data_IF_797991957033
#
_entry.id   IF_797991957033
#
_cell.length_a   1.000
_cell.length_b   1.000
_cell.length_c   1.000
_cell.angle_alpha   90.00
_cell.angle_beta   90.00
_cell.angle_gamma   90.00
#
_symmetry.space_group_name_H-M   'P 1'
#
loop_
_entity.id
_entity.type
_entity.pdbx_description
1 polymer ?
#
# COMPACT_ATOMS: atom_id res chain seq x y z
N UNK A 1 -43.17 43.16 -74.23
CA UNK A 1 -43.18 43.84 -75.07
C UNK A 1 -43.44 45.33 -75.11
N UNK A 2 -42.62 46.44 -74.88
CA UNK A 2 -42.19 48.06 -74.86
C UNK A 2 -43.52 48.56 -75.44
N UNK A 3 -43.45 49.66 -74.61
CA UNK A 3 -43.90 50.97 -74.75
C UNK A 3 -43.91 51.86 -73.72
N UNK A 4 -43.20 52.67 -72.96
CA UNK A 4 -43.32 54.47 -73.42
C UNK A 4 -44.27 54.73 -74.73
N UNK A 5 -44.80 56.02 -73.84
CA UNK A 5 -44.91 57.66 -74.49
C UNK A 5 -45.08 58.26 -72.93
N UNK A 6 -44.44 58.96 -72.55
CA UNK A 6 -43.66 60.52 -73.31
C UNK A 6 -44.80 61.61 -73.04
N UNK A 7 -44.12 62.88 -72.86
CA UNK A 7 -45.05 64.11 -72.46
C UNK A 7 -45.00 64.81 -71.69
N UNK A 8 -44.33 65.64 -71.03
CA UNK A 8 -43.94 67.13 -71.73
C UNK A 8 -43.72 68.47 -71.16
N UNK A 9 -42.21 68.79 -70.87
CA UNK A 9 -42.60 70.59 -71.03
C UNK A 9 -42.85 71.00 -69.10
N UNK A 10 -41.83 71.27 -68.41
CA UNK A 10 -41.24 72.55 -68.79
C UNK A 10 -40.33 72.96 -67.78
N UNK A 11 -39.59 74.11 -68.42
CA UNK A 11 -38.34 74.52 -68.45
C UNK A 11 -37.81 75.99 -67.95
N UNK A 12 -36.44 75.88 -67.20
CA UNK A 12 -35.94 76.83 -66.78
C UNK A 12 -36.31 77.80 -66.07
N UNK A 13 -35.45 77.99 -64.81
CA UNK A 13 -34.78 79.24 -64.29
C UNK A 13 -34.00 78.71 -63.13
N UNK A 14 -32.44 79.14 -63.05
CA UNK A 14 -31.91 79.51 -62.08
C UNK A 14 -30.23 78.77 -62.03
N UNK A 15 -30.13 79.11 -62.77
CA UNK A 15 -28.29 79.60 -63.20
C UNK A 15 -28.10 80.91 -62.50
N UNK A 16 -27.84 80.86 -61.43
CA UNK A 16 -26.88 82.01 -60.84
C UNK A 16 -26.38 81.66 -59.15
N UNK A 17 -25.17 80.95 -59.39
CA UNK A 17 -24.80 80.43 -57.89
C UNK A 17 -23.88 80.46 -57.41
N UNK A 18 -22.75 81.10 -57.51
CA UNK A 18 -21.28 80.80 -56.71
C UNK A 18 -19.98 79.96 -57.49
N UNK A 19 -19.55 80.61 -57.88
CA UNK A 19 -18.19 80.17 -58.19
C UNK A 19 -17.16 80.35 -56.99
N UNK A 20 -17.58 79.58 -55.68
CA UNK A 20 -16.75 79.45 -54.05
C UNK A 20 -16.47 78.10 -54.17
N UNK A 21 -16.82 77.01 -55.01
CA UNK A 21 -16.14 75.93 -54.89
C UNK A 21 -14.71 75.51 -55.48
N UNK A 22 -14.25 76.68 -55.64
CA UNK A 22 -12.47 76.87 -55.76
C UNK A 22 -11.86 76.39 -54.98
N UNK A 23 -12.53 77.72 -53.75
CA UNK A 23 -11.20 78.13 -52.59
C UNK A 23 -11.60 76.71 -51.61
N UNK A 24 -12.59 75.70 -51.79
CA UNK A 24 -12.56 74.73 -50.77
C UNK A 24 -11.39 73.39 -51.13
N UNK A 25 -10.67 73.32 -52.46
CA UNK A 25 -9.78 72.60 -52.79
C UNK A 25 -8.27 72.68 -52.09
N UNK A 26 -8.26 74.05 -51.87
CA UNK A 26 -6.74 74.54 -51.29
C UNK A 26 -6.92 74.27 -49.54
N UNK A 27 -8.16 74.43 -48.83
CA UNK A 27 -8.36 74.16 -47.50
C UNK A 27 -8.49 72.36 -47.19
N UNK A 28 -8.93 71.83 -48.32
CA UNK A 28 -9.29 70.69 -47.70
C UNK A 28 -7.85 69.65 -48.30
N UNK A 29 -6.95 70.45 -49.12
CA UNK A 29 -5.19 69.99 -49.10
C UNK A 29 -4.83 69.75 -48.35
N UNK A 30 -5.33 70.88 -47.40
CA UNK A 30 -4.31 71.37 -45.88
C UNK A 30 -4.96 70.34 -44.77
N UNK A 31 -6.04 70.10 -44.57
CA UNK A 31 -6.59 69.51 -43.55
C UNK A 31 -6.28 67.61 -43.93
N UNK A 32 -6.65 67.41 -45.46
CA UNK A 32 -5.88 66.59 -45.70
C UNK A 32 -4.77 65.84 -45.42
N UNK A 33 -3.89 66.36 -45.52
CA UNK A 33 -1.82 66.37 -45.43
C UNK A 33 -1.92 65.85 -43.63
N UNK A 34 -2.46 67.39 -43.05
CA UNK A 34 -2.69 66.89 -41.56
C UNK A 34 -3.19 65.62 -40.49
N UNK A 35 -4.42 65.55 -41.07
CA UNK A 35 -5.21 63.90 -41.26
C UNK A 35 -3.81 63.54 -41.22
N UNK A 36 -3.59 63.15 -42.98
CA UNK A 36 -2.56 61.86 -43.05
C UNK A 36 -1.47 61.64 -42.46
N UNK A 37 -1.03 63.18 -41.80
CA UNK A 37 0.35 63.03 -41.13
C UNK A 37 -0.12 62.59 -39.48
N UNK A 38 -0.97 62.95 -39.07
CA UNK A 38 -1.90 62.02 -37.88
C UNK A 38 -2.28 61.13 -38.06
N UNK A 39 -2.04 60.24 -39.04
CA UNK A 39 -2.20 58.41 -39.15
C UNK A 39 -1.12 57.99 -39.22
N UNK A 40 -0.07 58.07 -38.76
CA UNK A 40 0.95 57.28 -38.24
C UNK A 40 1.79 57.32 -37.37
N UNK A 41 1.25 57.74 -36.10
CA UNK A 41 1.41 58.04 -34.56
C UNK A 41 1.27 57.00 -33.93
N UNK A 42 1.08 55.70 -34.17
CA UNK A 42 1.12 54.80 -33.63
C UNK A 42 1.50 53.23 -34.46
N UNK A 43 2.29 52.55 -34.45
CA UNK A 43 3.01 51.28 -35.10
C UNK A 43 1.32 49.50 -34.22
N UNK A 44 1.95 49.33 -34.60
CA UNK A 44 0.89 47.53 -34.44
C UNK A 44 2.08 46.43 -35.33
N UNK A 45 2.78 45.77 -34.52
CA UNK A 45 3.42 44.75 -35.86
C UNK A 45 3.51 42.79 -34.49
N UNK A 46 2.94 42.50 -35.50
CA UNK A 46 2.76 41.41 -34.90
C UNK A 46 4.38 40.21 -35.56
N UNK A 47 4.68 39.82 -34.64
CA UNK A 47 5.87 38.79 -34.78
C UNK A 47 5.07 37.49 -34.50
N UNK A 48 5.86 36.23 -35.76
CA UNK A 48 4.65 35.30 -36.08
C UNK A 48 5.73 34.13 -36.06
N UNK A 49 6.57 33.41 -35.47
CA UNK A 49 7.48 32.66 -35.48
C UNK A 49 7.10 30.98 -35.81
N UNK A 50 8.30 30.21 -36.37
CA UNK A 50 8.20 29.55 -36.99
C UNK A 50 8.53 28.35 -35.71
N UNK A 51 8.32 26.70 -36.07
CA UNK A 51 8.86 25.75 -34.95
C UNK A 51 10.26 25.64 -34.97
N UNK A 52 10.65 26.20 -36.08
CA UNK A 52 12.39 25.96 -36.25
C UNK A 52 12.80 27.65 -35.69
N UNK A 53 12.29 27.97 -34.90
CA UNK A 53 13.18 29.75 -34.15
C UNK A 53 14.37 29.44 -34.02
N UNK A 54 15.36 30.24 -34.62
CA UNK A 54 16.03 30.73 -33.47
C UNK A 54 17.36 29.06 -33.67
N UNK A 55 17.44 28.44 -34.45
CA UNK A 55 18.09 27.31 -33.81
C UNK A 55 19.98 27.18 -33.88
N UNK A 56 20.88 26.32 -32.98
CA UNK A 56 21.92 26.34 -33.23
C UNK A 56 22.30 25.03 -34.36
N UNK A 57 23.37 25.46 -34.39
CA UNK A 57 24.01 24.44 -35.28
C UNK A 57 23.37 22.63 -35.00
N UNK A 58 22.88 21.88 -33.67
CA UNK A 58 22.18 21.06 -33.60
C UNK A 58 20.74 21.35 -34.24
N UNK A 59 20.27 22.13 -34.95
CA UNK A 59 18.92 22.41 -35.20
C UNK A 59 17.83 22.44 -34.09
N UNK A 60 18.59 22.86 -32.89
CA UNK A 60 17.14 22.99 -31.62
C UNK A 60 16.91 23.77 -31.43
N UNK A 61 15.43 24.50 -31.95
CA UNK A 61 15.06 25.65 -32.07
C UNK A 61 14.99 26.47 -29.93
N UNK A 62 15.39 28.00 -30.67
CA UNK A 62 15.34 28.50 -28.81
C UNK A 62 14.79 29.90 -28.92
N UNK A 63 14.45 30.82 -27.80
CA UNK A 63 14.00 31.98 -27.81
C UNK A 63 14.71 33.14 -28.46
N UNK A 64 14.29 33.71 -28.98
CA UNK A 64 15.15 35.00 -29.58
C UNK A 64 14.80 36.23 -29.16
N UNK A 65 15.71 37.42 -28.85
CA UNK A 65 15.84 38.54 -28.46
C UNK A 65 15.26 39.58 -29.71
N UNK A 66 14.26 40.41 -30.03
CA UNK A 66 13.95 41.58 -30.82
C UNK A 66 14.08 42.50 -30.16
N UNK A 67 14.52 43.56 -30.54
CA UNK A 67 14.58 45.05 -30.39
C UNK A 67 14.13 45.78 -31.52
N UNK A 68 12.69 46.58 -31.13
CA UNK A 68 12.60 47.48 -32.03
C UNK A 68 13.33 49.39 -31.30
N UNK A 69 13.30 49.78 -32.28
CA UNK A 69 14.37 50.99 -32.07
C UNK A 69 13.13 51.59 -33.34
N UNK A 70 12.83 53.30 -32.31
CA UNK A 70 11.93 54.27 -32.94
C UNK A 70 13.15 55.06 -33.43
N UNK A 71 13.06 55.31 -34.51
CA UNK A 71 14.14 56.34 -35.27
C UNK A 71 13.88 57.23 -36.18
N UNK A 72 14.45 58.60 -35.74
CA UNK A 72 14.48 60.02 -36.13
C UNK A 72 15.38 59.74 -37.99
N UNK A 73 16.62 58.96 -37.76
CA UNK A 73 16.96 59.16 -39.32
C UNK A 73 17.28 57.56 -39.38
N UNK A 74 17.23 57.01 -40.55
CA UNK A 74 17.68 55.59 -40.66
C UNK A 74 19.08 55.10 -41.14
N UNK A 75 20.40 56.18 -41.11
CA UNK A 75 21.32 56.06 -41.64
C UNK A 75 22.38 55.22 -40.70
N UNK A 76 22.45 55.66 -39.50
CA UNK A 76 22.89 54.60 -38.49
C UNK A 76 22.53 53.65 -38.30
N UNK A 77 21.26 53.19 -38.50
CA UNK A 77 20.48 51.52 -38.11
C UNK A 77 20.89 50.96 -39.03
N UNK A 78 21.57 51.45 -40.52
CA UNK A 78 21.61 50.77 -41.71
C UNK A 78 22.64 50.20 -42.05
N UNK A 79 23.65 50.97 -41.02
CA UNK A 79 25.40 51.06 -41.54
C UNK A 79 25.90 50.10 -40.33
N UNK A 80 24.86 49.99 -38.96
CA UNK A 80 25.03 49.19 -38.11
C UNK A 80 25.20 47.78 -38.05
N UNK A 81 26.22 47.43 -37.74
CA UNK A 81 26.17 45.65 -37.43
C UNK A 81 25.83 45.18 -37.02
N UNK A 82 25.67 43.69 -36.54
CA UNK A 82 24.86 42.92 -36.01
C UNK A 82 25.60 42.90 -34.28
N UNK A 83 27.05 43.57 -34.35
CA UNK A 83 27.43 43.01 -32.79
C UNK A 83 27.61 44.55 -32.26
N UNK A 84 27.00 45.66 -33.16
CA UNK A 84 26.97 47.09 -32.72
C UNK A 84 25.90 47.15 -31.82
N UNK A 85 24.88 46.52 -32.90
CA UNK A 85 23.37 46.45 -32.07
C UNK A 85 23.17 45.52 -31.18
N UNK A 86 24.08 44.37 -30.84
CA UNK A 86 23.61 43.52 -30.04
C UNK A 86 24.25 43.84 -28.82
N UNK A 87 25.38 45.14 -28.54
CA UNK A 87 26.13 45.33 -27.42
C UNK A 87 26.08 46.93 -27.09
N UNK A 88 25.82 47.43 -28.44
CA UNK A 88 26.24 48.74 -28.29
C UNK A 88 25.31 50.13 -29.13
N UNK A 89 24.13 49.21 -28.97
CA UNK A 89 23.20 49.81 -29.76
C UNK A 89 22.79 51.66 -29.85
N UNK A 90 22.71 51.74 -28.26
CA UNK A 90 22.43 53.46 -27.56
C UNK A 90 23.08 54.10 -28.17
N UNK A 91 25.04 53.78 -28.26
CA UNK A 91 26.11 54.60 -28.66
C UNK A 91 25.83 55.06 -30.16
N UNK A 92 25.84 53.75 -31.16
CA UNK A 92 25.50 53.48 -32.51
C UNK A 92 24.68 54.32 -32.99
N UNK A 93 23.19 54.64 -32.61
CA UNK A 93 21.85 54.97 -32.85
C UNK A 93 22.26 56.08 -32.34
N UNK A 94 23.06 56.80 -31.25
CA UNK A 94 23.14 57.90 -30.99
C UNK A 94 21.81 59.00 -30.88
N UNK A 95 22.21 60.05 -31.33
CA UNK A 95 20.82 60.63 -31.10
C UNK A 95 19.51 60.47 -32.28
N UNK A 96 19.78 59.93 -33.35
CA UNK A 96 19.10 58.97 -33.96
C UNK A 96 18.05 58.30 -33.15
N UNK A 97 18.21 57.97 -32.03
CA UNK A 97 17.51 56.72 -31.47
C UNK A 97 15.92 57.57 -30.20
N UNK A 98 15.15 57.25 -30.47
CA UNK A 98 14.26 58.08 -29.89
C UNK A 98 13.69 56.98 -28.68
N UNK A 99 13.46 55.56 -29.00
CA UNK A 99 12.56 54.83 -28.70
C UNK A 99 13.30 53.48 -28.46
N UNK A 100 13.24 52.77 -27.85
CA UNK A 100 13.95 51.49 -27.55
C UNK A 100 12.91 50.27 -26.63
N UNK A 101 12.26 49.56 -27.44
CA UNK A 101 11.54 48.35 -26.84
C UNK A 101 11.79 46.71 -27.49
N UNK A 102 12.43 45.90 -26.26
CA UNK A 102 12.54 44.36 -26.31
C UNK A 102 11.63 43.76 -25.75
N UNK A 103 11.99 42.49 -26.68
CA UNK A 103 10.38 41.31 -26.93
C UNK A 103 11.01 40.08 -27.05
N UNK A 104 10.85 39.12 -25.95
CA UNK A 104 11.12 37.63 -25.89
C UNK A 104 10.08 36.90 -27.18
N UNK A 105 10.96 36.52 -28.37
CA UNK A 105 9.51 35.50 -28.98
C UNK A 105 10.10 34.24 -28.86
N UNK A 106 9.22 33.38 -28.50
CA UNK A 106 9.52 31.85 -28.65
C UNK A 106 9.12 30.43 -29.24
N UNK A 107 9.55 29.83 -29.74
CA UNK A 107 9.20 28.77 -31.04
C UNK A 107 7.70 28.66 -31.04
N UNK A 108 7.41 28.85 -31.91
CA UNK A 108 5.80 28.33 -33.15
C UNK A 108 4.77 29.52 -31.93
N UNK A 109 5.18 30.40 -31.62
CA UNK A 109 4.57 31.41 -30.81
C UNK A 109 3.78 32.97 -31.83
N UNK A 110 3.06 33.75 -31.12
CA UNK A 110 3.00 34.86 -31.80
C UNK A 110 3.11 36.03 -30.55
N UNK A 111 3.72 37.07 -30.53
CA UNK A 111 4.10 38.26 -29.93
C UNK A 111 3.88 39.30 -30.60
N UNK A 112 3.24 40.70 -29.79
CA UNK A 112 2.61 41.82 -30.49
C UNK A 112 3.33 43.05 -30.11
N UNK A 113 3.93 43.84 -30.71
CA UNK A 113 4.81 44.93 -30.74
C UNK A 113 3.62 46.27 -31.11
N UNK A 114 2.88 47.14 -30.17
CA UNK A 114 2.18 47.69 -30.46
C UNK A 114 2.75 49.10 -29.18
N UNK A 115 2.79 49.98 -29.98
CA UNK A 115 2.51 51.59 -29.05
C UNK A 115 2.56 53.05 -30.03
N UNK A 116 2.77 53.85 -29.37
CA UNK A 116 2.59 55.02 -30.14
C UNK A 116 3.99 55.55 -30.55
N UNK A 117 4.07 56.24 -31.32
CA UNK A 117 5.17 56.71 -32.09
C UNK A 117 5.70 58.02 -31.76
N UNK A 118 6.72 58.07 -31.16
CA UNK A 118 7.60 59.21 -30.87
C UNK A 118 7.24 60.82 -32.09
N UNK A 119 7.08 61.91 -31.89
CA UNK A 119 6.59 62.63 -33.15
C UNK A 119 7.56 62.95 -34.07
N UNK A 120 8.71 62.99 -34.08
CA UNK A 120 9.66 63.13 -34.57
C UNK A 120 10.68 61.36 -35.16
N UNK A 121 10.33 60.47 -34.57
CA UNK A 121 10.15 59.10 -35.21
C UNK A 121 9.57 58.82 -36.86
N UNK A 122 10.51 58.94 -37.69
CA UNK A 122 10.43 58.78 -39.46
C UNK A 122 10.48 57.25 -39.52
N UNK A 123 11.16 56.02 -38.59
CA UNK A 123 11.74 54.54 -39.08
C UNK A 123 11.48 53.77 -37.52
N UNK A 124 10.99 53.21 -38.12
CA UNK A 124 11.22 51.64 -36.91
C UNK A 124 12.18 50.79 -37.47
N UNK A 125 13.21 50.20 -36.96
CA UNK A 125 14.24 49.48 -36.93
C UNK A 125 13.49 48.13 -36.12
N UNK A 126 13.78 47.22 -36.70
CA UNK A 126 13.67 46.20 -36.03
C UNK A 126 15.00 45.02 -35.94
N UNK A 127 15.67 45.00 -35.18
CA UNK A 127 16.53 43.72 -35.15
C UNK A 127 16.53 42.54 -33.99
N UNK A 128 16.60 41.56 -35.06
CA UNK A 128 16.34 40.01 -34.25
C UNK A 128 17.91 39.06 -34.44
N UNK A 129 18.04 39.36 -33.34
CA UNK A 129 19.14 38.67 -32.41
C UNK A 129 19.59 36.86 -32.58
N UNK A 130 19.75 36.61 -34.23
CA UNK A 130 20.01 35.10 -34.31
C UNK A 130 20.98 34.39 -33.32
N UNK A 131 21.21 33.16 -33.01
CA UNK A 131 22.19 32.58 -32.66
C UNK A 131 23.16 32.57 -33.60
N UNK A 132 22.34 31.97 -34.98
CA UNK A 132 23.59 31.93 -36.63
C UNK A 132 22.88 32.84 -36.96
N UNK A 133 22.87 34.13 -38.07
CA UNK A 133 22.37 34.80 -38.50
C UNK A 133 23.01 34.49 -40.27
N UNK A 134 22.47 34.75 -41.07
CA UNK A 134 22.10 34.41 -41.83
C UNK A 134 23.39 35.38 -42.57
N UNK A 135 24.17 35.25 -43.70
CA UNK A 135 25.03 36.13 -44.38
C UNK A 135 24.68 37.79 -44.73
N UNK A 136 23.45 37.72 -45.10
CA UNK A 136 22.70 39.01 -45.23
C UNK A 136 21.94 40.15 -44.19
N UNK A 137 20.98 41.12 -44.76
CA UNK A 137 20.36 41.69 -43.43
C UNK A 137 19.03 41.02 -43.04
N UNK A 138 19.13 39.68 -43.17
CA UNK A 138 17.84 39.06 -42.68
C UNK A 138 17.85 39.23 -40.96
N UNK A 139 18.52 39.50 -40.10
CA UNK A 139 18.80 39.81 -39.19
C UNK A 139 18.16 41.03 -38.78
N UNK A 140 18.28 42.10 -39.19
CA UNK A 140 17.34 43.56 -38.99
C UNK A 140 16.24 43.93 -39.93
N UNK A 141 15.52 44.80 -39.86
CA UNK A 141 14.21 45.20 -41.13
C UNK A 141 13.97 46.82 -40.20
N UNK A 142 13.84 47.43 -41.34
CA UNK A 142 13.43 48.71 -40.97
C UNK A 142 11.93 49.32 -42.22
N UNK A 143 11.44 49.69 -41.41
CA UNK A 143 10.21 49.80 -42.18
C UNK A 143 9.94 51.75 -41.80
N UNK A 144 9.92 52.36 -42.92
CA UNK A 144 9.19 53.55 -42.74
C UNK A 144 7.97 53.79 -42.26
N UNK A 145 7.59 54.98 -41.50
CA UNK A 145 6.48 55.16 -41.21
C UNK A 145 5.39 55.41 -41.65
N UNK A 146 5.47 55.86 -43.25
CA UNK A 146 4.68 56.29 -44.36
C UNK A 146 3.98 54.59 -44.95
N UNK A 147 5.13 53.25 -44.50
CA UNK A 147 4.56 52.03 -45.11
C UNK A 147 3.60 51.30 -43.63
N UNK A 148 3.58 52.04 -42.24
CA UNK A 148 3.00 51.44 -41.87
C UNK A 148 1.44 51.24 -41.93
N UNK A 149 0.50 50.35 -41.22
CA UNK A 149 -0.63 50.19 -41.68
C UNK A 149 -1.74 50.47 -40.32
N UNK A 150 -2.63 51.83 -40.92
CA UNK A 150 -3.40 52.18 -39.42
C UNK A 150 -4.44 50.89 -38.99
N UNK A 151 -4.94 50.31 -39.59
CA UNK A 151 -5.70 49.68 -39.39
C UNK A 151 -5.28 48.02 -39.13
N UNK A 152 -4.39 47.65 -39.32
CA UNK A 152 -3.99 46.09 -39.70
C UNK A 152 -2.16 46.36 -38.85
N UNK A 153 -1.86 45.38 -38.16
CA UNK A 153 -0.60 44.67 -37.63
C UNK A 153 -0.05 44.85 -39.20
N UNK A 154 1.35 45.01 -38.92
CA UNK A 154 2.58 44.38 -40.13
C UNK A 154 2.81 43.39 -39.79
N UNK A 155 2.78 42.39 -40.70
CA UNK A 155 3.16 40.76 -40.20
C UNK A 155 4.56 40.36 -40.53
N UNK A 156 5.26 40.09 -39.45
CA UNK A 156 6.67 39.51 -39.31
C UNK A 156 6.57 38.20 -39.28
N UNK A 157 7.54 37.28 -40.09
CA UNK A 157 7.48 35.59 -40.05
C UNK A 157 9.11 35.70 -40.10
N UNK A 158 9.24 34.69 -38.24
CA UNK A 158 10.36 34.97 -38.08
C UNK A 158 10.80 33.42 -37.87
N UNK A 159 11.81 32.90 -38.85
CA UNK A 159 12.21 31.65 -38.49
C UNK A 159 13.39 31.32 -38.31
N UNK A 160 14.43 30.35 -38.84
CA UNK A 160 15.57 30.00 -38.04
C UNK A 160 16.72 31.06 -37.92
N UNK A 161 16.89 31.94 -39.19
CA UNK A 161 17.97 32.90 -38.98
C UNK A 161 17.53 34.36 -39.85
N UNK A 162 16.58 34.16 -40.32
CA UNK A 162 16.51 35.02 -40.97
C UNK A 162 14.47 35.49 -40.61
N UNK A 163 13.94 36.99 -40.48
CA UNK A 163 12.87 37.81 -40.28
C UNK A 163 12.05 38.22 -41.84
N UNK A 164 10.93 37.83 -41.98
CA UNK A 164 10.66 38.32 -43.46
C UNK A 164 8.78 38.70 -43.12
N UNK A 165 8.57 39.89 -43.57
CA UNK A 165 7.36 40.93 -43.59
C UNK A 165 6.48 40.00 -44.35
N UNK A 166 5.72 39.30 -44.74
CA UNK A 166 4.83 38.20 -45.35
C UNK A 166 3.39 38.36 -44.40
N UNK A 167 2.45 38.69 -44.68
CA UNK A 167 0.82 38.31 -44.53
C UNK A 167 0.54 37.03 -44.98
N UNK A 168 0.95 36.26 -45.60
CA UNK A 168 0.27 35.15 -46.26
C UNK A 168 1.25 34.23 -45.48
N UNK A 169 2.08 34.07 -45.54
CA UNK A 169 3.06 33.72 -44.57
C UNK A 169 2.71 33.00 -42.98
N UNK A 170 2.86 34.74 -42.49
CA UNK A 170 2.25 34.45 -41.35
C UNK A 170 0.97 33.87 -40.90
N UNK A 171 -0.35 34.61 -41.82
CA UNK A 171 -1.39 33.64 -41.32
C UNK A 171 -1.90 32.13 -41.93
N UNK A 172 -0.97 31.72 -42.32
CA UNK A 172 -0.68 30.19 -42.67
C UNK A 172 -0.01 30.01 -41.82
N UNK A 173 0.89 30.39 -40.77
CA UNK A 173 1.86 29.86 -39.73
C UNK A 173 0.77 29.81 -38.26
N UNK A 174 0.03 31.28 -38.12
CA UNK A 174 -1.15 31.37 -36.85
C UNK A 174 -2.32 30.22 -37.17
N UNK A 175 -3.10 29.92 -38.34
CA UNK A 175 -3.52 28.63 -38.90
C UNK A 175 -3.03 27.80 -38.46
N UNK A 176 -1.65 26.84 -38.65
CA UNK A 176 -1.17 25.97 -38.21
C UNK A 176 -0.75 25.93 -36.58
N UNK A 177 -0.37 26.82 -36.24
CA UNK A 177 -0.35 27.05 -34.55
C UNK A 177 -1.79 26.90 -33.81
N UNK A 178 -2.81 27.51 -34.27
CA UNK A 178 -4.35 26.85 -33.73
C UNK A 178 -4.37 26.17 -34.41
N UNK A 179 -4.06 24.64 -35.10
CA UNK A 179 -4.80 23.66 -35.03
C UNK A 179 -3.79 22.66 -34.29
N UNK A 180 -2.77 23.26 -34.42
CA UNK A 180 -1.83 22.53 -32.80
C UNK A 180 -2.24 22.30 -31.52
N UNK A 181 -2.47 23.82 -31.38
CA UNK A 181 -2.72 23.82 -29.95
C UNK A 181 -4.17 23.05 -29.79
N UNK A 182 -5.46 23.45 -30.51
CA UNK A 182 -6.51 22.33 -30.42
C UNK A 182 -5.94 21.29 -30.46
N UNK A 183 -5.06 19.92 -31.32
CA UNK A 183 -5.02 18.92 -31.35
C UNK A 183 -4.28 18.83 -29.90
N UNK A 184 -3.27 19.83 -29.53
CA UNK A 184 -2.93 19.38 -28.05
C UNK A 184 -3.80 19.60 -26.80
N UNK A 185 -4.81 20.29 -27.03
CA UNK A 185 -6.09 20.39 -25.95
C UNK A 185 -6.77 19.46 -26.09
N UNK A 186 -6.92 18.43 -27.21
CA UNK A 186 -7.58 17.33 -27.10
C UNK A 186 -6.98 16.21 -26.77
N UNK A 187 -6.07 16.19 -26.86
CA UNK A 187 -4.98 15.32 -26.67
C UNK A 187 -4.68 14.91 -24.90
N UNK A 188 -4.42 16.22 -24.17
CA UNK A 188 -4.31 16.88 -23.11
C UNK A 188 -6.12 16.09 -22.42
N UNK A 189 -7.22 16.71 -22.73
CA UNK A 189 -8.26 15.98 -22.36
C UNK A 189 -8.64 14.48 -22.78
N UNK A 190 -8.13 13.87 -23.86
CA UNK A 190 -8.16 12.42 -24.01
C UNK A 190 -7.23 12.02 -22.45
N UNK A 191 -5.94 12.24 -22.40
CA UNK A 191 -5.25 11.68 -21.46
C UNK A 191 -5.93 11.86 -20.06
N UNK A 192 -6.29 13.19 -19.63
CA UNK A 192 -7.29 13.40 -18.37
C UNK A 192 -8.21 12.38 -17.76
N UNK A 193 -9.05 12.17 -19.50
CA UNK A 193 -10.32 11.30 -19.51
C UNK A 193 -9.61 9.73 -19.22
N UNK A 194 -8.61 9.59 -19.86
CA UNK A 194 -7.91 8.15 -19.73
C UNK A 194 -7.53 7.86 -18.12
N UNK A 195 -6.96 8.71 -17.90
CA UNK A 195 -6.66 8.93 -16.06
C UNK A 195 -7.65 8.60 -15.28
N UNK A 196 -8.68 9.14 -15.61
CA UNK A 196 -9.68 9.30 -14.75
C UNK A 196 -10.57 7.77 -14.73
N UNK A 197 -10.55 7.36 -16.02
CA UNK A 197 -10.97 6.15 -16.31
C UNK A 197 -10.22 4.84 -15.99
N UNK A 198 -8.98 5.27 -15.67
CA UNK A 198 -8.13 4.27 -14.85
C UNK A 198 -7.95 4.34 -13.36
N UNK A 199 -8.31 5.17 -12.72
CA UNK A 199 -8.68 5.40 -11.15
C UNK A 199 -10.33 4.89 -11.07
N UNK A 200 -10.92 4.90 -12.14
CA UNK A 200 -12.10 4.06 -11.54
C UNK A 200 -12.35 2.68 -11.76
N UNK A 201 -11.59 2.30 -12.93
CA UNK A 201 -11.06 0.60 -12.93
C UNK A 201 -10.16 0.22 -12.29
N UNK A 202 -9.43 0.99 -11.58
CA UNK A 202 -8.73 0.53 -9.92
C UNK A 202 -9.27 0.65 -8.94
N UNK A 203 -10.32 1.20 -8.55
CA UNK A 203 -11.28 1.21 -7.28
C UNK A 203 -12.24 0.20 -8.11
N UNK A 204 -12.57 -0.28 -9.07
CA UNK A 204 -13.65 -1.52 -9.31
C UNK A 204 -12.87 -2.54 -8.99
N UNK A 205 -11.65 -2.77 -9.68
CA UNK A 205 -10.26 -4.03 -8.86
C UNK A 205 -10.47 -4.20 -7.55
N UNK A 206 -10.22 -3.26 -6.91
CA UNK A 206 -10.17 -2.96 -5.29
C UNK A 206 -11.22 -3.40 -4.38
N UNK A 207 -12.61 -3.38 -5.43
CA UNK A 207 -13.58 -3.14 -4.76
C UNK A 207 -13.97 -4.82 -4.97
N UNK A 208 -13.71 -5.57 -5.70
CA UNK A 208 -13.66 -7.00 -6.16
C UNK A 208 -12.75 -7.61 -5.69
N UNK A 209 -11.63 -7.15 -4.98
CA UNK A 209 -10.42 -8.05 -4.68
C UNK A 209 -10.97 -8.36 -3.34
N UNK A 210 -11.45 -6.68 -2.60
CA UNK A 210 -11.96 -6.95 -0.94
C UNK A 210 -13.07 -7.85 -0.96
N UNK A 211 -13.79 -8.04 -1.53
CA UNK A 211 -15.07 -9.10 -1.90
C UNK A 211 -14.97 -10.29 -1.85
N UNK A 212 -13.98 -10.58 -2.80
CA UNK A 212 -13.03 -11.75 -2.86
C UNK A 212 -12.40 -12.21 -1.32
N UNK A 213 -11.67 -11.21 -0.88
CA UNK A 213 -10.84 -11.89 0.65
C UNK A 213 -12.06 -11.66 1.62
N UNK A 214 -12.70 -11.12 1.65
CA UNK A 214 -13.90 -10.97 2.44
C UNK A 214 -14.69 -12.32 2.46
N UNK A 215 -15.03 -12.46 1.35
CA UNK A 215 -15.42 -14.18 1.14
C UNK A 215 -15.04 -14.78 1.57
N UNK A 216 -13.08 -15.43 1.43
CA UNK A 216 -12.09 -15.92 1.85
C UNK A 216 -12.04 -16.07 3.27
N UNK A 217 -12.37 -15.14 4.07
CA UNK A 217 -12.42 -14.71 5.34
C UNK A 217 -13.04 -15.23 5.93
N UNK A 218 -14.62 -15.30 5.59
CA UNK A 218 -15.96 -15.72 6.08
C UNK A 218 -15.51 -17.30 6.25
N UNK A 219 -15.40 -18.00 4.91
CA UNK A 219 -14.63 -19.59 4.93
C UNK A 219 -14.04 -19.73 5.74
N UNK A 220 -12.67 -19.23 5.80
CA UNK A 220 -11.46 -19.41 6.94
C UNK A 220 -12.15 -19.54 8.61
N UNK A 221 -12.97 -18.59 8.58
CA UNK A 221 -13.93 -18.16 9.51
C UNK A 221 -14.44 -19.27 10.15
N UNK A 222 -15.17 -19.76 9.48
CA UNK A 222 -16.35 -21.09 9.26
C UNK A 222 -15.73 -22.07 9.56
N UNK A 223 -14.39 -22.57 8.60
CA UNK A 223 -13.09 -23.78 8.99
C UNK A 223 -12.67 -23.45 10.22
N UNK A 224 -12.18 -23.03 10.72
CA UNK A 224 -12.29 -22.72 12.26
C UNK A 224 -13.27 -22.80 13.29
N UNK A 225 -14.39 -22.26 13.36
CA UNK A 225 -15.08 -22.18 14.27
C UNK A 225 -15.73 -23.96 14.12
N UNK A 226 -15.50 -24.63 12.70
CA UNK A 226 -16.31 -26.33 12.96
C UNK A 226 -15.12 -27.05 13.52
N UNK A 227 -13.17 -26.39 12.95
CA UNK A 227 -12.62 -27.05 14.04
C UNK A 227 -12.29 -26.84 15.46
N UNK A 228 -12.45 -25.97 15.90
CA UNK A 228 -12.85 -25.38 17.40
C UNK A 228 -14.23 -26.57 18.10
N UNK A 229 -15.25 -26.76 17.46
CA UNK A 229 -16.04 -27.86 17.93
C UNK A 229 -15.60 -29.54 17.76
N UNK A 230 -15.45 -29.84 16.82
CA UNK A 230 -14.20 -30.93 16.62
C UNK A 230 -13.42 -31.01 17.90
N UNK A 231 -12.58 -30.30 17.98
CA UNK A 231 -11.68 -30.07 19.32
C UNK A 231 -12.32 -30.41 20.53
N UNK A 232 -13.04 -29.26 20.82
CA UNK A 232 -14.22 -29.36 22.17
C UNK A 232 -15.16 -30.88 22.27
N UNK A 233 -15.32 -31.61 21.09
CA UNK A 233 -15.61 -32.97 21.21
C UNK A 233 -14.95 -33.79 21.43
N UNK A 234 -13.50 -33.68 20.88
CA UNK A 234 -12.78 -34.98 21.31
C UNK A 234 -12.14 -34.67 22.39
N UNK A 235 -11.93 -33.50 22.85
CA UNK A 235 -11.93 -33.23 24.49
C UNK A 235 -12.95 -33.59 25.50
N UNK A 236 -14.15 -33.41 24.74
CA UNK A 236 -15.22 -33.90 26.21
C UNK A 236 -15.34 -35.56 26.05
N UNK A 237 -14.90 -36.41 24.96
CA UNK A 237 -14.73 -38.08 25.17
C UNK A 237 -13.64 -38.49 25.80
N UNK A 238 -12.55 -37.96 25.59
CA UNK A 238 -11.61 -38.07 26.39
C UNK A 238 -11.49 -38.01 27.78
N UNK A 239 -12.11 -36.69 28.38
CA UNK A 239 -13.33 -36.76 29.15
C UNK A 239 -13.93 -37.55 30.03
N UNK A 240 -14.66 -38.23 29.15
CA UNK A 240 -16.07 -39.15 29.51
C UNK A 240 -14.66 -40.25 29.63
N UNK A 241 -14.21 -40.63 28.65
CA UNK A 241 -12.46 -42.01 28.65
C UNK A 241 -12.20 -41.74 29.91
N UNK A 242 -11.82 -40.83 30.62
CA UNK A 242 -10.69 -40.61 31.55
C UNK A 242 -11.57 -40.83 33.38
N UNK A 243 -12.78 -40.50 33.17
CA UNK A 243 -13.40 -40.86 34.09
C UNK A 243 -14.24 -41.96 34.16
N UNK A 244 -14.68 -42.40 33.43
CA UNK A 244 -14.79 -44.13 33.23
C UNK A 244 -13.37 -44.81 33.76
N UNK A 245 -12.17 -44.44 33.47
CA UNK A 245 -11.19 -45.27 33.93
C UNK A 245 -10.92 -44.66 35.29
N UNK A 246 -11.07 -43.94 35.66
CA UNK A 246 -11.00 -43.61 37.41
C UNK A 246 -12.13 -44.22 38.11
N UNK A 247 -13.50 -43.84 37.80
CA UNK A 247 -14.34 -44.67 38.25
C UNK A 247 -13.76 -46.94 38.37
N UNK A 248 -13.31 -47.00 37.28
CA UNK A 248 -13.12 -48.57 36.76
C UNK A 248 -11.51 -48.30 37.82
N UNK A 249 -10.82 -47.94 38.14
CA UNK A 249 -10.04 -47.95 38.82
C UNK A 249 -10.15 -48.22 40.53
N UNK A 250 -10.71 -46.81 40.72
CA UNK A 250 -11.69 -46.69 42.50
C UNK A 250 -12.52 -48.60 42.59
N UNK A 251 -13.34 -48.56 41.95
CA UNK A 251 -14.10 -50.61 41.85
C UNK A 251 -12.82 -51.24 42.27
N UNK A 252 -11.76 -50.68 41.23
CA UNK A 252 -10.87 -52.06 41.68
C UNK A 252 -10.03 -51.81 42.58
N UNK A 253 -9.76 -50.45 43.50
CA UNK A 253 -8.93 -50.24 44.59
C UNK A 253 -9.92 -51.11 46.09
N UNK A 254 -11.24 -50.72 45.68
CA UNK A 254 -12.17 -51.23 46.50
C UNK A 254 -12.15 -52.50 46.82
N UNK A 255 -12.22 -53.14 45.60
CA UNK A 255 -12.04 -54.77 45.99
C UNK A 255 -11.02 -55.31 46.35
N UNK A 256 -9.75 -54.44 45.85
CA UNK A 256 -8.33 -54.91 46.34
C UNK A 256 -8.10 -55.02 47.95
N UNK A 257 -8.60 -53.74 48.64
CA UNK A 257 -8.71 -53.71 50.22
C UNK A 257 -9.72 -54.36 50.63
N UNK A 258 -10.62 -55.02 49.84
CA UNK A 258 -11.49 -55.67 50.80
C UNK A 258 -11.15 -56.98 50.87
N UNK A 259 -10.58 -57.29 49.86
CA UNK A 259 -9.60 -58.97 49.37
C UNK A 259 -8.70 -58.28 50.81
N UNK A 260 -7.91 -57.60 51.31
CA UNK A 260 -6.59 -57.51 51.66
C UNK A 260 -7.14 -57.83 53.02
N UNK A 261 -8.29 -56.99 53.68
CA UNK A 261 -9.26 -57.25 54.76
C UNK A 261 -9.35 -58.55 54.84
N UNK A 262 -10.20 -59.14 54.34
CA UNK A 262 -10.64 -60.91 54.15
C UNK A 262 -9.18 -61.85 54.26
N UNK A 263 -8.16 -61.35 53.70
CA UNK A 263 -6.91 -61.92 54.28
C UNK A 263 -6.56 -61.96 55.67
N UNK A 264 -6.28 -60.53 55.69
CA UNK A 264 -5.97 -60.78 57.53
C UNK A 264 -7.10 -61.06 58.35
N UNK A 265 -8.42 -61.07 58.19
CA UNK A 265 -9.13 -61.55 58.97
C UNK A 265 -8.79 -63.51 58.84
N UNK A 266 -8.83 -63.64 58.05
CA UNK A 266 -8.46 -65.19 58.15
C UNK A 266 -6.85 -65.64 58.60
N UNK A 267 -5.73 -64.32 58.63
CA UNK A 267 -4.47 -64.80 59.03
C UNK A 267 -5.18 -64.90 61.18
N UNK A 268 -5.87 -63.83 61.16
CA UNK A 268 -6.31 -63.61 62.75
C UNK A 268 -6.73 -64.93 62.81
N UNK A 269 -8.09 -65.26 62.32
CA UNK A 269 -8.79 -66.28 62.16
C UNK A 269 -7.55 -68.29 62.96
N UNK A 270 -6.49 -68.32 61.91
CA UNK A 270 -5.65 -68.87 62.26
C UNK A 270 -4.57 -68.55 63.24
N UNK A 271 -4.59 -67.38 63.76
CA UNK A 271 -3.44 -67.18 64.59
C UNK A 271 -4.07 -67.81 66.03
N UNK A 272 -5.64 -66.69 65.98
CA UNK A 272 -6.44 -67.30 67.44
C UNK A 272 -6.38 -69.53 67.08
N UNK A 273 -6.65 -69.53 66.17
CA UNK A 273 -7.04 -70.95 66.10
C UNK A 273 -5.16 -71.73 66.73
N UNK A 274 -4.40 -71.42 66.08
CA UNK A 274 -3.00 -71.75 66.71
C UNK A 274 -2.57 -71.47 68.11
N UNK A 275 -3.55 -70.23 68.89
CA UNK A 275 -2.83 -70.04 70.40
C UNK A 275 -3.98 -70.46 71.09
N UNK A 276 -5.05 -71.00 70.47
CA UNK A 276 -6.22 -71.86 71.46
C UNK A 276 -5.81 -73.47 71.45
N UNK A 277 -5.09 -73.54 70.45
CA UNK A 277 -3.88 -75.32 70.40
C UNK A 277 -3.11 -75.02 71.15
N UNK A 278 -2.31 -73.97 71.21
CA UNK A 278 -1.01 -73.84 72.22
C UNK A 278 -1.64 -73.78 73.69
N UNK A 279 -2.51 -73.01 74.18
CA UNK A 279 -3.19 -73.16 75.00
C UNK A 279 -3.39 -74.30 75.78
N UNK A 280 -4.35 -75.34 74.50
CA UNK A 280 -4.81 -76.84 74.85
C UNK A 280 -3.53 -77.26 75.18
N UNK A 281 -2.29 -76.95 74.58
CA UNK A 281 -1.26 -78.28 74.83
C UNK A 281 -0.77 -77.71 75.76
N UNK A 282 -0.26 -76.57 76.15
CA UNK A 282 0.40 -76.19 77.87
C UNK A 282 -0.55 -76.50 78.56
N UNK A 283 -1.76 -76.69 78.59
CA UNK A 283 -2.91 -77.35 79.47
C UNK A 283 -2.66 -78.89 79.98
N UNK A 284 -2.07 -79.58 78.99
CA UNK A 284 -1.60 -80.96 78.72
C UNK A 284 -0.49 -81.58 79.04
N UNK A 285 0.60 -80.73 78.76
CA UNK A 285 1.95 -80.60 79.51
C UNK A 285 1.85 -80.50 81.07
N UNK A 286 0.98 -78.59 81.59
CA UNK A 286 0.65 -79.07 83.32
C UNK A 286 0.37 -80.33 83.85
N UNK A 287 -0.98 -80.78 82.87
CA UNK A 287 -1.43 -82.22 83.75
C UNK A 287 -0.19 -83.08 83.55
N UNK A 288 -0.04 -83.51 82.91
CA UNK A 288 1.15 -84.02 82.64
C UNK A 288 2.80 -83.93 83.33
N UNK A 289 3.18 -82.57 83.71
CA UNK A 289 3.75 -82.53 84.77
C UNK A 289 3.33 -82.51 86.30
N UNK A 290 2.10 -82.32 86.62
CA UNK A 290 1.65 -82.88 87.78
C UNK A 290 1.33 -83.80 88.03
N UNK A 291 0.94 -85.01 86.84
CA UNK A 291 0.80 -86.28 87.20
C UNK A 291 2.38 -86.99 87.52
N UNK A 292 3.71 -86.51 87.07
CA UNK A 292 5.10 -86.78 87.13
C UNK A 292 5.05 -86.25 88.24
N UNK A 293 4.80 -85.10 89.22
CA UNK A 293 5.01 -84.64 90.46
C UNK A 293 4.36 -85.75 91.22
N UNK A 294 2.87 -86.20 91.15
CA UNK A 294 2.52 -86.93 92.19
C UNK A 294 3.26 -88.21 91.81
N UNK A 295 3.33 -88.87 90.88
CA UNK A 295 4.31 -90.23 90.54
C UNK A 295 5.79 -90.28 91.32
N UNK A 296 6.33 -89.24 91.00
CA UNK A 296 7.37 -88.82 92.35
C UNK A 296 7.72 -89.03 93.69
N UNK A 297 6.09 -88.04 94.13
CA UNK A 297 5.85 -88.35 95.52
C UNK A 297 5.27 -89.49 96.02
N UNK A 298 4.54 -90.46 95.02
CA UNK A 298 4.73 -91.99 95.41
C UNK A 298 5.62 -92.74 95.53
N UNK A 299 6.44 -92.31 94.49
CA UNK A 299 7.69 -93.23 94.37
C UNK A 299 8.39 -93.10 95.47
N UNK A 300 8.72 -91.69 95.99
CA UNK A 300 9.33 -91.23 97.44
C UNK A 300 8.48 -91.98 98.61
N UNK A 301 7.00 -92.23 98.66
CA UNK A 301 6.78 -93.04 99.65
C UNK A 301 6.71 -94.38 99.08
N UNK A 302 7.11 -94.88 98.40
CA UNK A 302 7.10 -96.36 98.49
C UNK A 302 8.60 -96.65 98.65
N UNK A 303 9.41 -95.73 98.27
CA UNK A 303 10.78 -95.97 98.86
C UNK A 303 10.74 -95.88 100.50
N UNK A 304 9.94 -94.65 101.43
CA UNK A 304 10.04 -94.79 102.58
C UNK A 304 9.51 -96.04 103.22
N UNK A 305 8.58 -96.86 102.36
CA UNK A 305 8.25 -97.87 102.99
C UNK A 305 8.87 -99.48 103.06
N UNK A 306 9.42 -99.42 101.44
CA UNK A 306 10.54 -100.30 101.69
C UNK A 306 11.39 -100.29 102.27
N UNK A 307 12.33 -99.08 102.91
CA UNK A 307 13.06 -98.91 104.05
C UNK A 307 12.91 -99.55 104.70
N UNK A 308 11.06 -99.17 105.24
CA UNK A 308 10.36 -99.54 106.92
C UNK A 308 10.61 -101.27 107.05
N UNK A 309 9.91 -101.84 105.69
CA UNK A 309 10.08 -103.08 105.32
C UNK A 309 11.57 -103.80 105.63
N UNK A 310 12.39 -103.49 105.14
CA UNK A 310 13.49 -103.79 105.11
C UNK A 310 13.81 -103.84 106.90
N UNK A 311 13.24 -103.09 107.46
CA UNK A 311 13.58 -102.81 108.94
C UNK A 311 13.26 -103.81 109.61
N UNK A 312 12.08 -104.75 109.52
CA UNK A 312 10.83 -105.50 109.68
C UNK A 312 11.55 -107.03 110.04
N UNK A 313 12.46 -107.33 108.76
CA UNK A 313 12.34 -108.92 108.17
C UNK A 313 13.92 -109.57 109.10
N UNK A 314 13.84 -109.24 110.43
CA UNK A 314 14.88 -110.00 110.97
C UNK A 314 14.57 -110.91 112.57
N UNK A 315 13.48 -111.05 112.68
CA UNK A 315 12.79 -111.93 113.93
C UNK A 315 11.77 -113.17 113.12
N UNK A 316 12.20 -114.04 112.43
CA UNK A 316 11.69 -115.39 112.88
C UNK A 316 10.47 -115.99 113.35
N UNK A 317 9.63 -117.10 112.94
CA UNK A 317 10.11 -118.09 112.47
C UNK A 317 9.00 -119.12 111.69
N UNK A 318 8.53 -119.74 110.58
CA UNK A 318 8.34 -121.52 109.99
C UNK A 318 7.27 -122.03 111.11
N UNK A 319 6.78 -122.76 110.52
CA UNK A 319 6.23 -123.96 109.40
C UNK A 319 4.89 -124.60 109.88
N UNK A 320 4.26 -124.87 108.59
CA UNK A 320 3.87 -126.07 108.19
C UNK A 320 2.74 -126.30 106.99
N UNK A 321 3.19 -127.28 106.13
CA UNK A 321 2.15 -127.92 105.27
C UNK A 321 0.75 -128.28 104.90
N UNK A 322 -0.03 -128.58 103.78
CA UNK A 322 0.36 -128.78 102.16
C UNK A 322 -0.82 -128.91 101.46
N UNK A 323 -1.13 -129.10 100.02
CA UNK A 323 -1.40 -130.16 99.20
C UNK A 323 -2.19 -129.90 98.15
N UNK A 324 -1.97 -130.05 96.89
CA UNK A 324 -2.30 -130.16 95.61
C UNK A 324 -2.98 -129.13 94.78
N UNK A 325 -2.87 -128.83 93.58
CA UNK A 325 -2.95 -130.28 92.26
C UNK A 325 -3.86 -130.01 91.51
N UNK A 326 -3.87 -129.28 90.21
CA UNK A 326 -4.26 -130.02 89.14
C UNK A 326 -4.14 -128.75 88.02
N UNK A 327 -3.66 -129.20 86.32
CA UNK A 327 -2.88 -128.55 85.73
C UNK A 327 -3.76 -127.80 84.19
N UNK A 328 -3.44 -127.00 83.61
CA UNK A 328 -3.52 -126.98 81.87
C UNK A 328 -4.68 -126.69 81.02
N UNK A 329 -4.75 -124.85 80.54
CA UNK A 329 -3.96 -124.86 79.10
C UNK A 329 -4.44 -123.46 78.88
N UNK A 330 -3.90 -123.30 78.31
CA UNK A 330 -4.15 -121.38 77.25
C UNK A 330 -5.28 -122.14 76.23
N UNK A 331 -6.09 -121.23 75.06
CA UNK A 331 -4.77 -120.01 74.49
C UNK A 331 -5.08 -118.84 73.85
N UNK A 332 -4.22 -118.01 73.12
CA UNK A 332 -4.46 -117.54 72.37
C UNK A 332 -5.16 -116.23 71.65
N UNK A 333 -4.94 -115.01 71.09
CA UNK A 333 -5.38 -113.88 70.02
C UNK A 333 -7.46 -113.49 70.36
N UNK A 334 -7.40 -112.16 69.90
CA UNK A 334 -6.85 -111.47 68.81
C UNK A 334 -7.38 -109.84 68.77
N UNK A 335 -7.01 -109.27 67.88
CA UNK A 335 -7.10 -108.12 67.17
C UNK A 335 -8.57 -107.53 67.22
N UNK A 336 -8.91 -106.03 67.35
CA UNK A 336 -9.66 -105.13 66.25
C UNK A 336 -10.08 -104.15 66.77
N UNK A 337 -9.56 -102.98 66.30
CA UNK A 337 -10.08 -101.64 65.82
C UNK A 337 -9.83 -100.40 66.57
#
# INVERSE_FOLDING_TARGET
MIKLWAWGGVALALLSGCGALQTGVAVGKVAADEVVQAQHRQYDIDLVSEAALNTNAQQVPHALKVVLYQLSDAQAFTQASYYDLLSNDQQVLGDSLLHRQEQVLLPFNQARLASKMAAEAQFLGLAFFFNQPDQGDGWKMLIPRQALRLLRATQIVVGSHTAVSSRDQAQALLKAQKAALKEAARAEAAAAAAALAAEEAQEKAQAKAASEAAWANKLAQKAAEDAAAAQAYAVEQEAKAAAKAVAKAEAAAQKASLEAERAQARQAKEAARAEATAIKQARQDQKQADLAAQQAEADRAWAEQAEAAALAAVAVPQAIMTVAEQPLQAPMAEDRQ
#
